data_IF_519932211975
#
_entry.id   IF_519932211975
#
_cell.length_a   1.000
_cell.length_b   1.000
_cell.length_c   1.000
_cell.angle_alpha   90.00
_cell.angle_beta   90.00
_cell.angle_gamma   90.00
#
_symmetry.space_group_name_H-M   'P 1'
#
loop_
_entity.id
_entity.type
_entity.pdbx_description
1 polymer ?
#
# COMPACT_ATOMS: atom_id res chain seq x y z
N UNK A 1 -47.68 7.81 84.77
CA UNK A 1 -46.25 8.20 84.71
C UNK A 1 -46.06 7.37 83.51
N UNK A 2 -46.87 6.60 83.03
CA UNK A 2 -46.60 5.85 81.72
C UNK A 2 -46.54 6.06 80.54
N UNK A 3 -46.73 8.14 79.79
CA UNK A 3 -46.53 8.17 78.65
C UNK A 3 -45.10 9.10 78.41
N UNK A 4 -44.16 8.73 79.24
CA UNK A 4 -42.71 9.08 79.40
C UNK A 4 -41.85 8.19 78.69
N UNK A 5 -41.87 7.08 79.42
CA UNK A 5 -41.19 5.72 78.75
C UNK A 5 -41.27 5.40 77.22
N UNK A 6 -42.11 5.55 76.55
CA UNK A 6 -42.86 4.93 75.21
C UNK A 6 -42.31 6.08 74.33
N UNK A 7 -42.01 7.10 75.01
CA UNK A 7 -41.17 8.31 73.92
C UNK A 7 -39.62 8.13 73.70
N UNK A 8 -38.98 7.68 74.82
CA UNK A 8 -38.08 7.83 75.27
C UNK A 8 -37.15 6.23 73.88
N UNK A 9 -37.93 4.86 74.27
CA UNK A 9 -38.25 3.92 73.26
C UNK A 9 -37.76 4.03 71.48
N UNK A 10 -39.05 4.91 71.27
CA UNK A 10 -39.28 5.02 70.10
C UNK A 10 -38.34 5.94 69.42
N UNK A 11 -37.42 6.91 70.31
CA UNK A 11 -36.07 7.37 69.80
C UNK A 11 -34.69 7.40 69.98
N UNK A 12 -34.68 5.95 70.86
CA UNK A 12 -33.79 5.22 70.77
C UNK A 12 -33.90 4.46 69.56
N UNK A 13 -34.98 3.37 68.99
CA UNK A 13 -34.88 2.39 67.96
C UNK A 13 -35.37 3.53 66.84
N UNK A 14 -35.23 4.68 66.58
CA UNK A 14 -35.28 5.44 66.06
C UNK A 14 -33.64 5.88 65.35
N UNK A 15 -32.65 6.29 66.43
CA UNK A 15 -31.89 6.56 66.63
C UNK A 15 -30.79 5.41 65.53
N UNK A 16 -31.21 3.97 66.84
CA UNK A 16 -30.03 3.16 65.98
C UNK A 16 -30.32 2.20 64.16
N UNK A 17 -31.92 2.55 64.21
CA UNK A 17 -31.73 2.48 62.50
C UNK A 17 -31.56 3.42 61.57
N UNK A 18 -31.26 4.33 62.03
CA UNK A 18 -30.45 5.66 61.54
C UNK A 18 -28.94 5.56 61.51
N UNK A 19 -28.45 5.38 62.39
CA UNK A 19 -27.00 4.59 62.40
C UNK A 19 -26.61 3.13 61.62
N UNK A 20 -27.84 2.45 61.40
CA UNK A 20 -27.71 1.78 60.91
C UNK A 20 -27.84 1.46 59.69
N UNK A 21 -28.74 2.80 58.70
CA UNK A 21 -28.96 3.24 57.64
C UNK A 21 -27.35 3.84 57.13
N UNK A 22 -26.53 4.96 58.00
CA UNK A 22 -25.69 5.41 57.82
C UNK A 22 -24.49 4.55 57.56
N UNK A 23 -24.33 3.37 57.91
CA UNK A 23 -23.40 2.61 57.65
C UNK A 23 -23.06 1.85 56.65
N UNK A 24 -24.37 1.53 55.97
CA UNK A 24 -25.23 0.83 55.14
C UNK A 24 -24.69 2.08 53.77
N UNK A 25 -24.79 2.98 53.91
CA UNK A 25 -24.77 3.64 52.68
C UNK A 25 -23.54 4.94 52.29
N UNK A 26 -22.62 4.62 53.97
CA UNK A 26 -20.84 4.58 53.81
C UNK A 26 -20.16 3.51 52.88
N UNK A 27 -20.73 2.17 53.57
CA UNK A 27 -20.19 0.83 52.89
C UNK A 27 -20.92 0.82 50.86
N UNK A 28 -21.60 1.72 50.82
CA UNK A 28 -22.47 1.33 49.31
C UNK A 28 -21.36 2.75 48.87
N UNK A 29 -21.17 3.59 49.66
CA UNK A 29 -20.71 4.76 48.70
C UNK A 29 -18.95 4.61 48.51
N UNK A 30 -18.47 3.75 49.21
CA UNK A 30 -17.26 2.96 49.04
C UNK A 30 -17.03 1.92 48.36
N UNK A 31 -17.59 1.17 48.04
CA UNK A 31 -18.03 0.18 47.07
C UNK A 31 -18.26 0.76 45.50
N UNK A 32 -19.02 1.40 45.86
CA UNK A 32 -19.35 2.59 44.40
C UNK A 32 -17.84 3.18 43.47
N UNK A 33 -17.22 3.99 44.40
CA UNK A 33 -15.82 4.93 44.67
C UNK A 33 -14.66 4.05 43.92
N UNK A 34 -15.33 2.03 44.95
CA UNK A 34 -13.87 1.40 44.40
C UNK A 34 -14.38 0.79 43.11
N UNK A 35 -15.79 0.74 42.46
CA UNK A 35 -16.01 0.71 41.33
C UNK A 35 -15.71 1.56 40.15
N UNK A 36 -15.93 2.34 40.50
CA UNK A 36 -15.33 3.61 39.85
C UNK A 36 -14.29 3.59 39.38
N UNK A 37 -12.84 3.88 40.46
CA UNK A 37 -11.96 3.51 40.49
C UNK A 37 -10.97 2.53 39.80
N UNK A 38 -11.60 1.15 39.70
CA UNK A 38 -11.32 0.42 38.74
C UNK A 38 -11.88 0.51 37.17
N UNK A 39 -12.75 0.87 37.05
CA UNK A 39 -13.40 1.54 35.58
C UNK A 39 -12.33 2.60 35.05
N UNK A 40 -11.85 3.25 35.75
CA UNK A 40 -11.06 4.47 35.68
C UNK A 40 -10.29 3.91 35.08
N UNK A 41 -9.19 2.77 35.96
CA UNK A 41 -8.07 2.22 35.91
C UNK A 41 -7.67 1.16 34.20
N UNK A 42 -9.29 0.63 34.42
CA UNK A 42 -9.28 -0.46 33.52
C UNK A 42 -9.28 0.32 31.66
N UNK A 43 -10.08 1.53 31.82
CA UNK A 43 -10.20 2.33 30.69
C UNK A 43 -8.79 2.85 30.17
N UNK A 44 -8.24 3.71 31.43
CA UNK A 44 -6.92 3.80 31.21
C UNK A 44 -5.92 2.59 30.10
N UNK A 45 -5.88 1.62 31.18
CA UNK A 45 -5.01 0.13 30.64
C UNK A 45 -5.62 -0.18 29.13
N UNK A 46 -7.12 0.11 28.82
CA UNK A 46 -7.57 -0.50 27.58
C UNK A 46 -6.94 0.45 26.08
N UNK A 47 -7.15 1.89 26.67
CA UNK A 47 -6.70 2.97 25.79
C UNK A 47 -4.85 3.03 25.67
N UNK A 48 -4.30 2.41 26.64
CA UNK A 48 -2.89 1.75 26.22
C UNK A 48 -2.33 1.29 25.74
N UNK A 49 -3.38 -0.14 25.44
CA UNK A 49 -2.98 -1.47 24.84
C UNK A 49 -3.65 -1.09 23.52
N UNK A 50 -4.77 -0.18 23.29
CA UNK A 50 -5.04 0.32 22.02
C UNK A 50 -4.18 0.58 21.46
N UNK A 51 -3.61 1.82 22.01
CA UNK A 51 -2.59 2.57 21.18
C UNK A 51 -1.25 2.12 21.03
N UNK A 52 -1.04 1.48 21.71
CA UNK A 52 0.14 0.40 21.60
C UNK A 52 0.30 -0.44 20.35
N UNK A 53 -1.37 -1.29 20.57
CA UNK A 53 -1.90 -1.88 19.36
C UNK A 53 -1.19 -1.72 18.13
N UNK A 54 -1.81 -0.24 17.95
CA UNK A 54 -2.06 0.64 16.82
C UNK A 54 -0.94 1.73 16.28
N UNK A 55 0.24 1.20 17.52
CA UNK A 55 1.13 1.88 16.65
C UNK A 55 2.28 0.51 16.27
N UNK A 56 2.33 -0.73 16.88
CA UNK A 56 3.01 -1.60 16.67
C UNK A 56 2.53 -2.18 14.96
N UNK A 57 1.26 -1.98 14.46
CA UNK A 57 0.41 -2.28 13.26
C UNK A 57 1.26 -0.98 12.09
N UNK A 58 1.79 0.21 13.03
CA UNK A 58 1.77 0.76 12.00
C UNK A 58 3.29 0.97 11.64
N UNK A 59 4.39 0.30 12.67
CA UNK A 59 5.46 -0.13 12.46
C UNK A 59 5.78 -1.36 11.34
N UNK A 60 4.70 -2.39 11.87
CA UNK A 60 4.82 -3.40 11.01
C UNK A 60 4.45 -3.07 9.64
N UNK A 61 3.25 -2.45 9.36
CA UNK A 61 3.48 -1.62 7.72
C UNK A 61 4.65 -0.78 7.19
N UNK A 62 4.88 0.20 8.26
CA UNK A 62 6.63 0.52 7.61
C UNK A 62 7.51 -0.40 6.87
N UNK A 63 7.87 -1.75 8.06
CA UNK A 63 8.84 -2.53 7.83
C UNK A 63 8.28 -3.56 6.20
N UNK A 64 7.48 -3.61 6.37
CA UNK A 64 6.86 -4.53 5.08
C UNK A 64 6.91 -3.42 3.90
N UNK A 65 6.34 -2.17 3.81
CA UNK A 65 6.39 -1.58 2.23
C UNK A 65 8.05 -1.22 2.25
N UNK A 66 9.14 -1.14 3.19
CA UNK A 66 10.37 -0.76 2.73
C UNK A 66 10.98 -1.84 2.37
N UNK A 67 10.48 -3.29 2.84
CA UNK A 67 10.64 -4.51 2.41
C UNK A 67 10.66 -4.80 1.05
N UNK A 68 9.36 -4.52 0.77
CA UNK A 68 8.91 -4.62 -0.41
C UNK A 68 9.66 -3.77 -1.60
N UNK A 69 9.82 -3.16 -1.27
CA UNK A 69 10.49 -1.58 -2.09
C UNK A 69 12.01 -1.79 -2.21
N UNK A 70 12.93 -2.68 -1.59
CA UNK A 70 14.26 -3.37 -1.55
C UNK A 70 14.01 -4.09 -2.20
N UNK A 71 13.27 -5.61 -2.47
CA UNK A 71 12.81 -6.48 -3.54
C UNK A 71 12.26 -5.72 -4.48
N UNK A 72 11.62 -4.71 -4.72
CA UNK A 72 10.95 -4.70 -6.14
C UNK A 72 12.79 -3.90 -6.83
N UNK A 73 13.36 -3.00 -6.14
CA UNK A 73 14.49 -2.28 -6.66
C UNK A 73 16.03 -3.43 -7.08
N UNK A 74 15.86 -4.72 -6.48
CA UNK A 74 16.45 -6.10 -6.78
C UNK A 74 15.96 -6.74 -8.04
N UNK A 75 15.10 -6.70 -7.93
CA UNK A 75 14.17 -7.36 -9.07
C UNK A 75 14.52 -6.74 -10.29
N UNK A 76 14.08 -5.14 -10.19
CA UNK A 76 14.19 -4.19 -11.74
C UNK A 76 15.72 -4.37 -11.88
N UNK A 77 16.87 -4.38 -11.02
CA UNK A 77 18.23 -4.20 -11.08
C UNK A 77 18.45 -5.66 -11.69
N UNK A 78 17.84 -6.45 -11.74
CA UNK A 78 18.32 -7.85 -11.89
C UNK A 78 18.29 -7.91 -13.74
N UNK A 79 16.78 -7.95 -13.87
CA UNK A 79 16.28 -7.52 -15.08
C UNK A 79 17.46 -6.80 -16.09
N UNK A 80 17.33 -5.40 -15.77
CA UNK A 80 18.54 -4.42 -15.85
C UNK A 80 19.55 -4.78 -16.25
N UNK A 81 20.32 -5.95 -15.23
CA UNK A 81 21.53 -6.65 -15.91
C UNK A 81 21.11 -7.18 -16.67
N UNK A 82 20.47 -7.96 -16.77
CA UNK A 82 20.10 -9.74 -17.85
C UNK A 82 20.16 -8.94 -19.05
N UNK A 83 19.52 -7.51 -19.00
CA UNK A 83 18.87 -6.86 -20.52
C UNK A 83 20.82 -6.30 -21.21
N UNK A 84 21.51 -6.02 -20.20
CA UNK A 84 22.61 -5.55 -20.74
C UNK A 84 23.95 -6.69 -21.16
N UNK A 85 23.54 -7.79 -20.03
CA UNK A 85 24.63 -8.96 -20.24
C UNK A 85 24.07 -9.79 -21.10
N UNK A 86 22.76 -9.94 -21.83
CA UNK A 86 22.41 -10.49 -22.90
C UNK A 86 22.90 -10.17 -24.39
N UNK A 87 22.69 -8.21 -24.24
CA UNK A 87 22.98 -7.33 -25.29
C UNK A 87 24.55 -7.93 -25.56
N UNK A 88 25.16 -7.74 -24.64
CA UNK A 88 26.86 -7.47 -24.69
C UNK A 88 27.28 -8.74 -25.07
N UNK A 89 26.71 -10.00 -24.79
CA UNK A 89 27.03 -11.33 -25.48
C UNK A 89 26.10 -11.50 -26.88
N UNK A 90 25.08 -11.03 -27.26
CA UNK A 90 24.18 -10.90 -28.59
C UNK A 90 25.32 -10.23 -29.83
N UNK A 91 26.03 -9.52 -29.71
CA UNK A 91 26.92 -9.06 -30.25
C UNK A 91 27.85 -9.95 -31.11
N UNK A 92 28.12 -10.89 -30.92
CA UNK A 92 29.17 -11.82 -31.20
C UNK A 92 27.93 -13.29 -31.91
N UNK A 93 27.10 -13.45 -30.96
CA UNK A 93 25.92 -14.09 -32.08
C UNK A 93 25.37 -13.49 -33.65
N UNK A 94 25.43 -15.04 -34.38
CA UNK A 94 24.43 -14.57 -35.65
C UNK A 94 22.79 -14.68 -35.36
N UNK A 95 22.44 -14.45 -36.42
CA UNK A 95 20.91 -13.45 -35.80
C UNK A 95 19.97 -15.14 -35.43
N UNK A 96 20.40 -16.16 -35.78
CA UNK A 96 19.39 -17.30 -35.56
C UNK A 96 19.87 -17.41 -34.31
N UNK A 97 21.20 -17.20 -33.68
CA UNK A 97 21.27 -17.53 -32.25
C UNK A 97 21.11 -16.26 -31.57
N UNK A 98 20.69 -15.35 -32.17
CA UNK A 98 20.57 -13.94 -31.00
C UNK A 98 18.97 -14.02 -30.91
N UNK A 99 18.14 -14.64 -31.76
CA UNK A 99 16.93 -15.00 -31.83
C UNK A 99 16.30 -16.00 -30.70
N UNK A 100 17.21 -17.27 -30.52
CA UNK A 100 16.96 -18.40 -29.54
C UNK A 100 17.38 -17.75 -28.54
N UNK A 101 18.18 -17.03 -28.16
CA UNK A 101 18.95 -16.67 -27.22
C UNK A 101 17.74 -16.17 -26.15
N UNK A 102 17.27 -14.72 -26.95
CA UNK A 102 16.04 -13.85 -26.28
C UNK A 102 14.75 -14.83 -26.03
N UNK A 103 14.52 -15.98 -27.09
CA UNK A 103 13.56 -16.92 -26.89
C UNK A 103 13.56 -17.89 -25.58
N UNK A 104 14.60 -18.05 -25.38
CA UNK A 104 14.89 -18.68 -24.25
C UNK A 104 14.52 -18.21 -22.75
N UNK A 105 15.51 -16.82 -22.89
CA UNK A 105 15.25 -15.93 -21.81
C UNK A 105 13.54 -15.55 -21.50
N UNK A 106 12.85 -15.70 -22.59
CA UNK A 106 11.41 -15.29 -22.36
C UNK A 106 10.59 -16.50 -21.88
N UNK A 107 10.73 -17.37 -22.19
CA UNK A 107 10.27 -18.68 -21.78
C UNK A 107 10.56 -18.87 -20.39
N UNK A 108 12.01 -18.82 -19.99
CA UNK A 108 12.00 -19.22 -19.01
C UNK A 108 11.72 -18.42 -17.68
N UNK A 109 11.35 -16.69 -17.99
CA UNK A 109 10.76 -15.97 -17.22
C UNK A 109 9.60 -16.07 -17.59
N UNK A 110 8.54 -16.34 -18.28
CA UNK A 110 7.49 -16.37 -18.72
C UNK A 110 6.64 -16.70 -17.22
N UNK A 111 5.77 -16.30 -17.01
CA UNK A 111 4.85 -15.37 -17.29
C UNK A 111 5.12 -14.29 -17.08
N UNK A 112 6.19 -13.65 -16.17
CA UNK A 112 6.79 -12.35 -15.87
C UNK A 112 6.83 -11.78 -17.11
N UNK A 113 8.50 -11.99 -18.13
CA UNK A 113 8.81 -11.51 -19.00
C UNK A 113 7.58 -11.85 -20.09
N UNK A 114 6.90 -10.96 -20.86
CA UNK A 114 6.46 -11.31 -22.06
C UNK A 114 6.99 -11.08 -22.94
N UNK A 115 7.48 -10.54 -23.68
CA UNK A 115 8.36 -9.62 -25.12
C UNK A 115 9.49 -9.25 -24.94
N UNK A 116 10.43 -9.34 -25.79
CA UNK A 116 11.57 -8.93 -25.95
C UNK A 116 11.65 -8.05 -27.33
N UNK A 117 11.53 -6.43 -27.78
CA UNK A 117 11.83 -5.94 -28.84
C UNK A 117 12.80 -5.36 -28.87
N UNK A 118 14.00 -5.70 -29.85
CA UNK A 118 14.80 -5.09 -30.09
C UNK A 118 14.30 -3.74 -31.10
N UNK A 119 14.95 -2.80 -31.47
CA UNK A 119 14.50 -1.88 -32.39
C UNK A 119 16.15 -1.49 -33.02
N UNK A 120 16.61 -1.16 -34.35
CA UNK A 120 17.51 -0.27 -34.83
C UNK A 120 17.36 0.80 -35.60
N UNK A 121 17.44 2.66 -35.38
CA UNK A 121 17.11 3.23 -36.15
C UNK A 121 14.91 3.33 -36.13
N UNK A 122 14.58 2.95 -34.95
CA UNK A 122 13.41 2.27 -35.27
C UNK A 122 12.55 1.70 -35.75
N UNK A 123 13.29 0.84 -36.60
CA UNK A 123 12.64 -0.62 -37.21
C UNK A 123 13.16 -1.79 -36.26
N UNK A 124 12.15 -2.03 -36.43
CA UNK A 124 12.28 -3.36 -35.04
C UNK A 124 13.13 -4.37 -36.23
N UNK A 125 14.12 -5.29 -35.38
CA UNK A 125 15.21 -5.90 -35.64
C UNK A 125 14.99 -7.41 -35.16
N UNK A 126 14.72 -7.71 -34.02
CA UNK A 126 14.43 -8.96 -33.81
C UNK A 126 12.64 -8.56 -32.00
N UNK A 127 12.33 -9.79 -32.68
CA UNK A 127 10.94 -9.46 -31.77
C UNK A 127 10.73 -11.35 -31.17
N UNK A 128 10.73 -11.53 -29.52
CA UNK A 128 10.99 -12.78 -28.50
C UNK A 128 9.67 -12.35 -28.14
N UNK A 129 8.77 -13.24 -28.32
CA UNK A 129 7.20 -13.35 -27.27
C UNK A 129 6.09 -13.17 -28.24
N UNK A 130 5.22 -12.42 -27.70
CA UNK A 130 3.86 -12.04 -28.66
C UNK A 130 3.83 -10.57 -29.74
N UNK A 131 5.38 -10.40 -29.68
CA UNK A 131 5.05 -9.08 -30.47
C UNK A 131 4.54 -8.24 -30.50
N UNK A 132 4.38 -7.86 -29.06
CA UNK A 132 3.08 -6.35 -28.89
C UNK A 132 4.24 -5.41 -28.53
N UNK A 133 4.24 -3.84 -29.81
CA UNK A 133 4.68 -3.11 -29.44
C UNK A 133 3.84 -2.06 -28.43
N UNK A 134 3.98 -1.28 -27.99
CA UNK A 134 3.73 -0.04 -27.16
C UNK A 134 3.42 0.89 -27.68
N UNK A 135 1.60 1.27 -28.01
CA UNK A 135 1.15 2.07 -28.26
C UNK A 135 0.74 3.33 -27.83
N UNK A 136 1.31 3.33 -26.14
CA UNK A 136 1.36 4.66 -25.40
C UNK A 136 2.17 4.57 -24.22
N UNK A 137 3.03 5.46 -23.98
CA UNK A 137 3.72 5.68 -22.52
C UNK A 137 3.27 5.95 -21.87
N UNK A 138 2.35 5.98 -20.47
CA UNK A 138 1.46 6.38 -19.68
C UNK A 138 2.71 7.08 -18.45
N UNK A 139 4.06 6.16 -17.96
CA UNK A 139 4.71 6.63 -17.14
C UNK A 139 6.16 6.32 -17.32
N UNK A 140 6.96 7.48 -16.74
CA UNK A 140 8.25 6.69 -17.60
C UNK A 140 8.80 7.63 -15.85
N UNK A 141 9.94 6.79 -15.69
CA UNK A 141 11.15 6.94 -14.65
C UNK A 141 12.41 6.37 -15.06
N UNK A 142 13.74 6.95 -14.86
CA UNK A 142 14.96 6.73 -15.22
C UNK A 142 15.60 6.50 -13.80
N UNK A 143 16.33 5.13 -14.35
CA UNK A 143 16.95 4.20 -14.04
C UNK A 143 18.49 4.64 -13.66
N UNK A 144 18.79 4.63 -14.87
CA UNK A 144 20.39 5.47 -15.32
C UNK A 144 19.72 6.46 -16.57
N UNK A 145 21.48 7.00 -17.11
CA UNK A 145 21.62 7.14 -18.41
C UNK A 145 20.80 6.48 -19.81
N UNK A 146 20.85 5.24 -19.45
CA UNK A 146 20.56 4.49 -20.37
C UNK A 146 19.25 3.31 -20.09
N UNK A 147 18.56 3.66 -19.30
CA UNK A 147 17.83 2.98 -18.99
C UNK A 147 16.39 3.42 -18.21
N UNK A 148 15.31 3.17 -18.82
CA UNK A 148 14.18 3.64 -17.78
C UNK A 148 12.93 2.71 -17.76
N UNK A 149 12.58 3.01 -16.48
CA UNK A 149 11.56 1.72 -16.33
C UNK A 149 9.87 3.00 -16.56
N UNK A 150 8.99 2.07 -17.60
CA UNK A 150 7.95 2.57 -18.10
C UNK A 150 6.96 1.82 -17.55
N UNK A 151 5.86 2.86 -17.84
CA UNK A 151 4.39 1.90 -17.14
C UNK A 151 3.52 2.22 -19.05
N UNK A 152 3.79 1.71 -20.09
CA UNK A 152 2.95 1.36 -21.43
C UNK A 152 1.38 0.74 -21.38
N UNK A 153 0.70 1.10 -22.67
CA UNK A 153 -0.08 0.38 -22.91
C UNK A 153 0.01 -0.17 -24.27
N UNK A 154 -0.88 -1.52 -24.41
CA UNK A 154 -0.15 -2.06 -25.37
C UNK A 154 -1.96 -2.87 -25.35
N UNK A 155 -2.16 -2.54 -27.01
CA UNK A 155 -4.01 -3.09 -27.63
C UNK A 155 -4.72 -2.31 -26.96
N UNK A 156 -5.98 -2.35 -26.63
CA UNK A 156 -6.86 -1.36 -26.52
C UNK A 156 -6.89 -1.29 -25.00
N UNK A 157 -6.72 -1.87 -24.28
CA UNK A 157 -6.73 -2.16 -22.50
C UNK A 157 -5.17 -2.32 -21.68
N UNK A 158 -4.21 -2.97 -22.12
CA UNK A 158 -3.94 -3.86 -21.53
C UNK A 158 -2.71 -2.90 -20.94
N UNK A 159 -2.46 -3.07 -19.95
CA UNK A 159 -1.40 -2.16 -18.96
C UNK A 159 -0.38 -2.77 -18.92
N UNK A 160 1.08 -2.75 -19.10
CA UNK A 160 2.11 -3.51 -19.17
C UNK A 160 3.10 -2.82 -18.57
N UNK A 161 4.34 -3.34 -17.93
CA UNK A 161 5.62 -2.60 -17.28
C UNK A 161 7.13 -2.84 -18.36
N UNK A 162 7.55 -1.98 -18.73
CA UNK A 162 8.46 -1.95 -19.48
C UNK A 162 9.67 -1.51 -19.02
N UNK A 163 10.96 -1.82 -19.19
CA UNK A 163 12.45 -2.05 -18.79
C UNK A 163 12.41 -1.50 -20.57
N UNK A 164 13.37 -0.48 -20.60
CA UNK A 164 13.94 0.45 -22.12
C UNK A 164 15.08 0.99 -21.70
N UNK A 165 15.99 0.07 -22.36
CA UNK A 165 17.31 0.30 -22.90
C UNK A 165 17.95 1.31 -24.33
N UNK A 166 18.81 2.05 -24.07
CA UNK A 166 18.83 2.67 -25.10
C UNK A 166 20.76 2.17 -25.09
N UNK A 167 21.16 1.61 -25.89
CA UNK A 167 22.41 0.81 -26.26
C UNK A 167 23.63 2.02 -26.99
N UNK A 168 24.91 2.38 -26.78
CA UNK A 168 25.89 2.90 -26.86
C UNK A 168 25.97 2.90 -28.41
N UNK A 169 25.39 2.12 -28.98
CA UNK A 169 25.40 1.63 -30.93
C UNK A 169 23.98 2.51 -31.52
N UNK A 170 22.65 2.55 -30.32
CA UNK A 170 22.03 3.47 -31.12
C UNK A 170 20.56 2.80 -31.31
N UNK A 171 20.81 1.24 -30.83
CA UNK A 171 19.53 0.13 -30.76
C UNK A 171 18.93 0.45 -29.36
N UNK A 172 17.98 -0.18 -29.49
CA UNK A 172 17.14 -0.01 -28.35
C UNK A 172 16.49 -1.52 -28.22
N UNK A 173 16.53 -1.91 -26.48
CA UNK A 173 15.62 -3.04 -26.04
C UNK A 173 15.11 -2.74 -25.79
N UNK A 174 13.79 -3.22 -25.26
CA UNK A 174 12.06 -2.89 -24.98
C UNK A 174 11.96 -4.48 -24.24
N UNK A 175 11.93 -4.80 -22.68
CA UNK A 175 11.71 -6.21 -22.04
C UNK A 175 10.44 -5.49 -21.29
N UNK A 176 9.08 -6.33 -22.46
CA UNK A 176 7.65 -6.06 -21.83
C UNK A 176 7.60 -6.93 -20.39
N UNK A 177 6.54 -6.46 -19.63
CA UNK A 177 6.67 -7.53 -18.02
C UNK A 177 4.99 -7.07 -18.16
N UNK A 178 4.31 -8.62 -17.50
CA UNK A 178 3.39 -8.67 -17.28
C UNK A 178 3.56 -8.23 -15.25
N UNK A 179 2.80 -6.83 -15.10
CA UNK A 179 3.11 -6.44 -13.83
C UNK A 179 2.09 -6.93 -13.22
N UNK A 180 0.75 -6.86 -13.79
CA UNK A 180 -0.01 -7.94 -13.06
C UNK A 180 0.12 -9.75 -12.30
N UNK A 181 0.76 -10.18 -13.59
CA UNK A 181 1.74 -11.21 -12.65
C UNK A 181 2.89 -11.47 -12.41
N UNK A 182 3.74 -10.67 -12.27
CA UNK A 182 4.74 -9.67 -11.14
C UNK A 182 3.86 -9.88 -9.80
N UNK A 183 2.70 -8.81 -9.74
CA UNK A 183 2.20 -8.36 -8.56
C UNK A 183 1.10 -9.29 -8.03
N UNK A 184 0.58 -10.40 -8.63
CA UNK A 184 0.28 -11.12 -7.93
C UNK A 184 1.06 -12.99 -7.73
N UNK A 185 2.17 -12.75 -8.45
CA UNK A 185 3.00 -13.98 -7.72
C UNK A 185 4.20 -13.48 -6.41
N UNK A 186 4.60 -11.89 -6.46
CA UNK A 186 5.69 -10.96 -5.67
C UNK A 186 4.58 -10.25 -4.68
N UNK A 187 3.77 -9.52 -4.95
CA UNK A 187 3.55 -8.71 -3.99
C UNK A 187 2.54 -9.04 -3.52
N UNK A 188 1.06 -9.94 -3.76
CA UNK A 188 -0.10 -10.41 -3.18
C UNK A 188 -0.04 -10.73 -1.69
N UNK A 189 0.95 -12.23 -1.86
CA UNK A 189 0.83 -12.78 -0.74
C UNK A 189 1.79 -12.18 0.33
N UNK A 190 2.18 -10.87 0.71
CA UNK A 190 2.60 -10.05 1.27
C UNK A 190 1.46 -9.33 2.01
N UNK A 191 -0.11 -9.92 2.16
CA UNK A 191 -0.86 -9.53 2.86
C UNK A 191 -0.26 -8.55 4.01
N UNK A 192 -1.57 -7.01 3.75
CA UNK A 192 -1.58 -6.46 4.97
C UNK A 192 -3.04 -5.91 5.76
N UNK A 193 -2.91 -7.11 6.78
CA UNK A 193 -3.90 -7.43 7.71
C UNK A 193 -5.29 -8.06 6.83
N UNK A 194 -6.33 -7.94 7.06
CA UNK A 194 -7.86 -8.16 6.38
C UNK A 194 -7.71 -7.85 4.89
N UNK A 195 -7.59 -6.43 5.01
CA UNK A 195 -8.30 -5.39 3.66
C UNK A 195 -6.91 -4.76 2.83
N UNK A 196 -5.50 -4.96 3.32
CA UNK A 196 -4.55 -4.00 3.12
C UNK A 196 -3.68 -4.76 1.90
N UNK A 197 -3.04 -4.08 1.30
CA UNK A 197 -2.96 -3.95 -0.03
C UNK A 197 -1.27 -2.89 -0.42
N UNK A 198 -0.86 -3.49 -1.05
CA UNK A 198 0.47 -2.58 -1.63
C UNK A 198 0.08 -1.93 -3.20
N UNK A 199 0.76 -0.48 -3.75
CA UNK A 199 0.36 -0.14 -4.74
C UNK A 199 1.76 0.77 -5.08
N UNK A 200 2.12 0.29 -6.16
CA UNK A 200 3.78 1.18 -6.52
C UNK A 200 2.97 2.26 -7.59
N UNK A 201 3.72 3.72 -7.59
CA UNK A 201 3.11 4.53 -7.63
C UNK A 201 4.79 5.27 -8.39
N UNK A 202 4.29 6.21 -9.74
CA UNK A 202 5.49 6.81 -10.27
C UNK A 202 5.29 8.46 -8.71
N UNK A 203 6.58 9.12 -9.19
CA UNK A 203 6.91 10.46 -8.68
C UNK A 203 6.50 11.49 -8.84
N UNK A 204 5.37 11.26 -10.03
CA UNK A 204 4.01 12.30 -10.30
C UNK A 204 2.82 11.96 -9.49
N UNK A 205 2.45 10.66 -9.13
CA UNK A 205 1.34 9.80 -8.45
C UNK A 205 0.72 9.16 -9.40
N UNK A 206 1.33 8.58 -10.49
CA UNK A 206 0.50 8.12 -11.62
C UNK A 206 0.43 5.84 -10.55
N UNK A 207 -0.76 5.39 -11.23
CA UNK A 207 -0.10 4.14 -10.45
C UNK A 207 0.13 3.10 -11.62
N UNK A 208 1.32 2.63 -11.27
CA UNK A 208 2.05 1.62 -11.84
C UNK A 208 1.76 0.18 -11.54
N UNK A 209 1.51 -0.30 -10.45
CA UNK A 209 0.81 -1.60 -9.64
C UNK A 209 0.27 -1.03 -9.12
N UNK A 210 -1.23 -2.06 -9.46
CA UNK A 210 -2.53 -1.98 -8.05
C UNK A 210 -3.55 -3.56 -8.39
N UNK A 211 -3.71 -4.02 -7.27
CA UNK A 211 -4.83 -4.85 -7.15
C UNK A 211 -5.77 -5.10 -8.40
N UNK A 212 -6.49 -4.09 -8.59
CA UNK A 212 -7.37 -3.55 -9.56
C UNK A 212 -6.78 -3.05 -10.89
N UNK A 213 -6.33 -3.13 -11.96
CA UNK A 213 -6.28 -3.43 -13.09
C UNK A 213 -6.54 -2.23 -13.62
N UNK A 214 -7.95 -1.89 -13.58
CA UNK A 214 -8.70 -0.36 -14.04
C UNK A 214 -7.99 1.16 -13.25
N UNK A 215 -7.42 0.73 -12.03
CA UNK A 215 -6.47 2.00 -11.75
C UNK A 215 -5.12 2.21 -11.80
N UNK A 216 -4.38 1.40 -12.88
CA UNK A 216 -3.26 1.21 -13.47
C UNK A 216 -3.16 2.45 -14.70
N UNK A 217 -2.48 3.26 -14.55
CA UNK A 217 -2.20 4.49 -15.38
C UNK A 217 -3.10 6.17 -15.23
N UNK A 218 -3.59 5.57 -14.05
CA UNK A 218 -4.26 6.71 -13.63
C UNK A 218 -3.96 7.95 -12.20
N UNK A 219 -3.75 8.66 -12.74
CA UNK A 219 -3.17 10.03 -11.55
C UNK A 219 -4.23 9.96 -9.95
N UNK A 220 -3.64 9.49 -8.78
CA UNK A 220 -4.67 9.29 -7.90
C UNK A 220 -5.36 10.40 -7.62
N UNK A 221 -4.81 11.38 -7.41
CA UNK A 221 -5.62 12.72 -6.92
C UNK A 221 -6.55 12.80 -8.08
N UNK A 222 -6.30 13.23 -9.47
CA UNK A 222 -7.40 13.64 -10.55
C UNK A 222 -8.15 12.18 -10.93
N UNK A 223 -7.83 10.77 -10.68
CA UNK A 223 -8.79 10.04 -10.89
C UNK A 223 -9.75 9.73 -9.57
N UNK A 224 -9.63 10.39 -8.44
CA UNK A 224 -10.72 10.39 -7.64
C UNK A 224 -11.32 11.49 -7.58
N UNK A 225 -11.02 12.58 -7.97
CA UNK A 225 -11.55 14.52 -8.09
C UNK A 225 -13.27 13.73 -9.26
N UNK A 226 -12.61 12.81 -10.32
CA UNK A 226 -13.37 12.27 -11.37
C UNK A 226 -14.34 11.61 -11.12
N UNK A 227 -13.89 10.60 -10.49
CA UNK A 227 -14.85 9.16 -9.75
C UNK A 227 -15.75 10.24 -8.21
N UNK A 228 -15.25 10.56 -7.91
CA UNK A 228 -16.19 11.30 -6.48
C UNK A 228 -15.99 13.02 -6.54
N UNK A 229 -17.11 13.64 -7.55
CA UNK A 229 -17.12 15.39 -7.58
C UNK A 229 -17.43 15.78 -6.61
N UNK A 230 -16.71 16.65 -6.25
CA UNK A 230 -16.87 17.69 -5.10
C UNK A 230 -16.79 17.12 -3.88
N UNK A 231 -15.96 15.79 -3.50
CA UNK A 231 -15.61 15.51 -2.50
C UNK A 231 -14.23 16.05 -1.88
N UNK A 232 -14.38 16.25 -0.72
CA UNK A 232 -13.26 16.29 -0.05
C UNK A 232 -11.96 15.05 0.34
N UNK A 233 -10.74 15.73 -0.74
CA UNK A 233 -9.48 14.64 -0.74
C UNK A 233 -8.40 15.42 -0.48
N UNK A 234 -8.80 16.89 0.34
CA UNK A 234 -7.87 17.15 0.97
C UNK A 234 -5.98 16.51 1.47
N UNK A 235 -6.75 15.70 2.93
CA UNK A 235 -6.12 14.37 3.36
C UNK A 235 -5.21 13.84 2.68
N UNK A 236 -5.94 13.09 1.54
CA UNK A 236 -4.97 12.01 0.50
C UNK A 236 -4.13 12.91 -0.43
N UNK A 237 -4.44 14.33 -0.76
CA UNK A 237 -3.63 14.90 -1.15
C UNK A 237 -2.23 15.00 -0.47
N UNK A 238 -2.34 15.58 0.69
CA UNK A 238 -1.36 15.94 1.82
C UNK A 238 -0.22 14.68 1.25
N UNK A 239 -0.67 13.30 1.73
CA UNK A 239 -0.21 12.30 1.62
C UNK A 239 0.96 11.75 0.45
N UNK A 240 -0.13 12.54 -0.66
CA UNK A 240 0.49 11.67 -1.76
C UNK A 240 1.50 13.36 -2.62
N UNK A 241 1.19 14.16 -1.78
CA UNK A 241 2.60 15.08 -1.95
C UNK A 241 3.83 15.06 -0.88
N UNK A 242 3.35 14.05 0.14
CA UNK A 242 4.51 13.53 0.69
C UNK A 242 5.12 12.84 0.08
N UNK A 243 4.41 11.54 -0.34
CA UNK A 243 5.26 10.70 -1.00
C UNK A 243 6.25 11.11 -2.42
N UNK A 244 5.43 12.01 -2.92
CA UNK A 244 6.09 12.92 -4.34
C UNK A 244 7.71 13.77 -3.56
N UNK A 245 7.33 13.77 -2.26
CA UNK A 245 8.84 14.21 -1.89
C UNK A 245 9.87 13.46 -1.88
N UNK A 246 9.51 12.22 -1.93
CA UNK A 246 9.90 10.75 -1.35
C UNK A 246 10.42 10.25 0.12
N UNK A 247 9.21 10.83 0.90
CA UNK A 247 9.31 10.64 2.38
C UNK A 247 9.00 9.09 2.95
N UNK A 248 9.65 8.78 3.58
CA UNK A 248 8.81 7.34 4.12
C UNK A 248 8.16 7.67 5.51
N UNK A 249 7.27 6.75 5.56
CA UNK A 249 6.02 7.56 6.51
C UNK A 249 4.76 7.01 6.88
N UNK A 250 4.20 7.02 7.50
CA UNK A 250 2.68 6.10 8.26
C UNK A 250 1.93 7.30 8.13
N UNK A 251 1.14 7.80 7.29
CA UNK A 251 -0.06 8.29 7.55
C UNK A 251 -1.04 7.84 7.15
N UNK A 252 -2.63 8.78 8.37
CA UNK A 252 -3.73 8.38 8.48
C UNK A 252 -4.31 9.30 7.25
N UNK A 253 -5.48 8.93 6.29
CA UNK A 253 -6.10 9.95 5.76
C UNK A 253 -7.30 9.31 5.59
N UNK A 254 -8.12 10.66 4.82
CA UNK A 254 -9.14 9.90 4.12
C UNK A 254 -9.71 10.05 3.06
N UNK A 255 -10.50 8.90 2.87
CA UNK A 255 -10.60 8.79 1.30
C UNK A 255 -11.92 8.14 0.64
N UNK A 256 -12.10 7.52 -0.18
CA UNK A 256 -13.51 6.39 -0.72
C UNK A 256 -12.98 5.15 -1.25
N UNK A 257 -13.70 4.44 -1.46
CA UNK A 257 -14.08 3.31 -1.85
C UNK A 257 -13.72 3.29 -3.62
N UNK A 258 -12.81 3.11 -4.27
CA UNK A 258 -12.76 2.55 -5.86
C UNK A 258 -14.12 2.05 -6.15
N UNK A 259 -14.22 0.97 -5.76
CA UNK A 259 -14.78 -0.26 -6.24
C UNK A 259 -16.65 0.03 -5.48
N UNK A 260 -16.42 0.99 -4.50
CA UNK A 260 -17.66 1.48 -4.28
C UNK A 260 -18.33 3.11 -4.19
N UNK A 261 -18.83 3.58 -5.11
CA UNK A 261 -18.35 5.07 -5.79
C UNK A 261 -19.62 5.71 -4.68
N UNK A 262 -20.41 5.29 -4.58
CA UNK A 262 -21.63 5.66 -3.50
C UNK A 262 -21.31 5.36 -2.10
N UNK A 263 -20.50 4.98 -1.67
CA UNK A 263 -20.04 4.80 -0.30
C UNK A 263 -19.70 5.85 0.70
N UNK A 264 -19.73 6.04 1.65
CA UNK A 264 -19.35 7.09 2.83
C UNK A 264 -17.26 6.87 2.51
N UNK A 265 -16.89 7.54 2.39
CA UNK A 265 -15.40 7.84 2.61
C UNK A 265 -15.40 7.23 3.80
N UNK A 266 -13.89 6.66 3.91
CA UNK A 266 -13.86 6.35 5.21
C UNK A 266 -11.94 6.93 5.29
N UNK A 267 -11.63 6.38 7.21
CA UNK A 267 -10.41 6.47 7.66
C UNK A 267 -9.65 5.13 7.36
N UNK A 268 -7.96 5.45 6.65
CA UNK A 268 -7.48 4.74 6.26
C UNK A 268 -6.07 5.29 6.44
N UNK A 269 -5.02 4.21 6.70
CA UNK A 269 -3.76 4.49 7.11
C UNK A 269 -3.15 3.66 5.67
N UNK A 270 -1.88 4.73 5.50
CA UNK A 270 -0.72 4.37 4.25
C UNK A 270 0.48 4.15 5.02
N UNK A 271 1.28 2.88 4.72
CA UNK A 271 2.59 3.34 5.24
C UNK A 271 3.35 3.55 3.56
N UNK A 272 4.21 4.11 3.21
CA UNK A 272 5.33 4.49 2.17
C UNK A 272 6.50 4.74 2.23
N UNK A 273 7.19 4.13 1.10
CA UNK A 273 8.62 4.50 0.81
C UNK A 273 8.71 4.48 -0.34
N UNK A 274 10.05 5.48 -0.86
CA UNK A 274 10.59 6.07 -1.94
C UNK A 274 10.99 4.19 -2.58
N UNK A 275 11.08 3.76 -4.02
CA UNK A 275 11.30 2.85 -4.13
C UNK A 275 12.65 3.36 -5.54
N UNK A 276 13.88 3.43 -5.34
CA UNK A 276 14.95 4.44 -6.68
C UNK A 276 14.39 5.56 -5.93
#
# INVERSE_FOLDING_TARGET
>A
MEKNENCKENRFLSMDSLKKNSRFYLVAAFLAAAILALLCVGNGIWKEYRNSAVRNQKDQMLLAVESLSGRLEETISEYASDIRSMWSCSHTLNEQERETLWDTYVKEHGPVVQDVIIKKKGETILTSGTDNEPEEILSESKIDDQMCFRLVKIGNESHYLMLHYETDTGETISMILNGMAYYNKTIRPLNVGTNGYFILKDHNGIVLMHPQLEQWGIDVINGREKMFPGKNLTSLSNMIDRQKQGLTAVDEYYSYWWTKPGAPGVEKVSAYTPAY
#
